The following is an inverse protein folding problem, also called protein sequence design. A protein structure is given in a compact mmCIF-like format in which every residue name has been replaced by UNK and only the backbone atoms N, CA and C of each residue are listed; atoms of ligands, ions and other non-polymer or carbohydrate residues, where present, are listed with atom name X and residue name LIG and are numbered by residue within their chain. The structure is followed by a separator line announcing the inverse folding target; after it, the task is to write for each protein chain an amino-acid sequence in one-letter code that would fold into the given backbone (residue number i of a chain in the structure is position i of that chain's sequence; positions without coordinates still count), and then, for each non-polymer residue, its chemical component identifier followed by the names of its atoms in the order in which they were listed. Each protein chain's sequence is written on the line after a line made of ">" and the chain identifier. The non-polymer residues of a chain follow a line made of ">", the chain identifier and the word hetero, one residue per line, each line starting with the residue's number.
data_IF_905706293864
#
_entry.id   IF_905706293864
#
_cell.length_a   1.000
_cell.length_b   1.000
_cell.length_c   1.000
_cell.angle_alpha   90.00
_cell.angle_beta   90.00
_cell.angle_gamma   90.00
#
_symmetry.space_group_name_H-M   'P 1'
#
loop_
_entity.id
_entity.type
_entity.pdbx_description
1 polymer ?
#
# COMPACT_ATOMS: atom_id res chain seq x y z
N UNK A 1 -2.22 -0.52 -20.53
CA UNK A 1 -2.45 0.81 -19.74
C UNK A 1 -1.58 1.48 -18.91
N UNK A 2 0.05 2.24 -19.48
CA UNK A 2 0.13 3.29 -18.99
C UNK A 2 -0.32 4.58 -19.68
N UNK A 3 -0.87 4.53 -21.11
CA UNK A 3 -1.33 5.57 -22.01
C UNK A 3 -2.89 5.85 -21.58
N UNK A 4 -3.56 4.56 -21.02
CA UNK A 4 -5.00 5.05 -19.96
C UNK A 4 -5.05 5.69 -18.92
N UNK A 5 -3.94 5.70 -18.13
CA UNK A 5 -3.60 6.59 -16.99
C UNK A 5 -3.39 7.56 -17.06
N UNK A 6 -2.53 7.86 -17.46
CA UNK A 6 -2.35 9.48 -18.54
C UNK A 6 -2.93 10.16 -18.86
N UNK A 7 -4.24 9.57 -19.74
CA UNK A 7 -5.24 10.21 -20.19
C UNK A 7 -6.79 10.51 -19.74
N UNK A 8 -6.83 9.72 -18.04
CA UNK A 8 -7.50 10.01 -17.30
C UNK A 8 -6.57 10.45 -16.44
N UNK A 9 -5.54 11.31 -16.38
CA UNK A 9 -4.86 12.13 -15.19
C UNK A 9 -4.47 11.27 -14.07
N UNK A 10 -4.00 9.73 -14.03
CA UNK A 10 -3.62 8.95 -13.31
C UNK A 10 -2.15 9.11 -12.97
N UNK A 11 -1.71 9.52 -11.90
CA UNK A 11 -0.36 9.64 -11.57
C UNK A 11 0.32 7.69 -11.29
N UNK A 12 1.41 7.48 -11.66
CA UNK A 12 2.01 6.18 -11.79
C UNK A 12 3.32 6.07 -11.43
N UNK A 13 3.54 5.32 -10.12
CA UNK A 13 4.89 5.92 -9.79
C UNK A 13 5.35 4.05 -9.70
N UNK A 14 6.82 3.88 -10.57
CA UNK A 14 6.90 2.20 -10.83
C UNK A 14 7.70 2.01 -10.27
N UNK A 15 7.40 0.39 -9.33
CA UNK A 15 8.29 -0.32 -8.47
C UNK A 15 9.52 0.36 -8.24
N UNK A 16 10.32 0.40 -9.41
CA UNK A 16 11.70 0.83 -10.14
C UNK A 16 11.92 2.39 -9.30
N UNK A 17 11.14 2.98 -9.54
CA UNK A 17 11.33 4.51 -8.87
C UNK A 17 11.41 4.49 -7.77
N UNK A 18 10.69 3.53 -6.96
CA UNK A 18 10.73 3.02 -5.40
C UNK A 18 11.54 2.86 -4.68
N UNK A 19 12.18 1.58 -5.94
CA UNK A 19 13.62 1.07 -5.24
C UNK A 19 14.90 2.26 -5.22
N UNK A 20 14.73 2.78 -6.34
CA UNK A 20 16.05 4.12 -6.88
C UNK A 20 15.38 5.18 -5.33
N UNK A 21 14.63 5.61 -5.37
CA UNK A 21 14.11 6.99 -4.63
C UNK A 21 13.91 6.27 -3.21
N UNK A 22 13.98 5.05 -2.41
CA UNK A 22 13.11 4.96 -1.62
C UNK A 22 11.33 4.93 -1.12
N UNK A 23 11.11 3.81 -0.41
CA UNK A 23 9.64 3.57 0.02
C UNK A 23 8.96 5.00 0.85
N UNK A 24 9.29 5.58 1.30
CA UNK A 24 9.12 6.47 2.53
C UNK A 24 8.87 7.88 1.59
N UNK A 25 9.93 8.16 0.50
CA UNK A 25 9.55 9.59 -0.49
C UNK A 25 8.47 8.99 -1.30
N UNK A 26 8.26 8.02 -1.49
CA UNK A 26 7.51 7.34 -2.97
C UNK A 26 5.78 7.31 -2.08
N UNK A 27 5.68 6.97 -0.94
CA UNK A 27 4.17 7.15 -0.27
C UNK A 27 3.63 8.47 0.16
N UNK A 28 5.01 9.12 0.15
CA UNK A 28 4.38 10.88 0.79
C UNK A 28 4.15 11.43 -0.70
N UNK A 29 4.68 11.12 -1.76
CA UNK A 29 4.79 12.09 -3.19
C UNK A 29 3.07 11.66 -3.16
N UNK A 30 2.86 9.74 -3.50
CA UNK A 30 1.46 9.68 -3.35
C UNK A 30 0.43 10.09 -2.67
N UNK A 31 0.68 10.11 -1.17
CA UNK A 31 -0.31 10.98 -0.29
C UNK A 31 -0.55 11.73 -0.93
N UNK A 32 0.08 12.43 -1.08
CA UNK A 32 0.03 14.49 -1.23
C UNK A 32 -0.82 14.13 -2.81
N UNK A 33 -0.38 14.05 -3.67
CA UNK A 33 -1.35 13.51 -5.28
C UNK A 33 -3.12 12.98 -4.73
N UNK A 34 -2.83 11.64 -4.03
CA UNK A 34 -4.51 11.15 -3.70
C UNK A 34 -5.09 12.15 -2.62
N UNK A 35 -4.72 13.29 -2.04
CA UNK A 35 -5.27 14.03 -1.04
C UNK A 35 -5.69 14.96 -1.47
N UNK A 36 -4.86 15.79 -2.91
CA UNK A 36 -5.78 16.68 -3.25
C UNK A 36 -6.35 17.00 -3.71
N UNK A 37 -7.52 18.20 -3.11
CA UNK A 37 -8.60 18.36 -3.30
C UNK A 37 -9.43 17.26 -3.33
N UNK A 38 -9.75 16.57 -1.97
CA UNK A 38 -10.14 15.44 -1.99
C UNK A 38 -10.39 15.42 -0.60
N UNK A 39 -11.77 14.97 -0.03
CA UNK A 39 -11.73 14.96 1.35
C UNK A 39 -11.76 13.63 1.89
N UNK A 40 -11.42 12.40 0.99
CA UNK A 40 -11.38 11.25 1.75
C UNK A 40 -10.28 10.25 0.62
N UNK A 41 -9.15 9.93 1.13
CA UNK A 41 -8.70 8.50 0.74
C UNK A 41 -8.82 7.34 0.85
N UNK A 42 -8.61 6.75 -0.18
CA UNK A 42 -9.19 5.15 0.17
C UNK A 42 -7.50 4.62 -0.80
N UNK A 43 -7.39 3.26 0.12
CA UNK A 43 -6.35 2.74 -0.43
C UNK A 43 -6.63 1.16 -0.76
N UNK A 44 -6.59 0.79 -2.10
CA UNK A 44 -6.86 -0.34 -2.50
C UNK A 44 -5.31 -1.30 -3.07
N UNK A 45 -5.05 -2.38 -2.36
CA UNK A 45 -3.55 -2.94 -2.18
C UNK A 45 -4.12 -4.26 -3.10
N UNK A 46 -3.31 -4.50 -4.08
CA UNK A 46 -2.84 -6.07 -4.88
C UNK A 46 -1.97 -7.21 -4.50
N UNK A 47 -2.34 -7.54 -3.97
CA UNK A 47 -1.14 -8.54 -3.95
C UNK A 47 0.01 -8.54 -4.80
N UNK A 48 -0.38 -8.29 -6.50
CA UNK A 48 0.55 -8.56 -7.54
C UNK A 48 1.71 -7.38 -7.35
N UNK A 49 1.47 -6.47 -6.19
CA UNK A 49 2.15 -4.93 -5.75
C UNK A 49 3.32 -5.94 -5.56
N UNK A 50 3.69 -6.68 -4.67
CA UNK A 50 4.44 -7.37 -4.03
C UNK A 50 5.75 -8.47 -4.95
N UNK A 51 6.90 -8.48 -4.40
CA UNK A 51 7.64 -9.48 -5.02
C UNK A 51 7.19 -11.09 -4.56
N UNK A 52 7.43 -11.72 -5.49
CA UNK A 52 6.92 -13.13 -5.39
C UNK A 52 7.67 -14.12 -4.45
N UNK A 53 9.09 -13.01 -3.81
CA UNK A 53 9.73 -13.65 -2.13
C UNK A 53 8.87 -13.38 -1.28
N UNK A 54 8.27 -12.31 -1.73
CA UNK A 54 7.67 -11.38 -0.38
C UNK A 54 6.01 -12.03 0.12
N UNK A 55 5.20 -12.25 -1.45
CA UNK A 55 3.96 -12.94 -1.68
C UNK A 55 3.93 -13.77 -2.91
N UNK A 56 4.00 -15.14 -2.77
CA UNK A 56 3.99 -16.21 -3.72
C UNK A 56 2.58 -16.19 -4.40
N UNK A 57 2.03 -15.68 -4.71
CA UNK A 57 0.51 -15.87 -5.08
C UNK A 57 0.26 -15.10 -6.14
N UNK A 58 -0.92 -15.16 -7.39
CA UNK A 58 -0.99 -15.21 -8.56
C UNK A 58 0.19 -15.36 -9.33
N UNK A 59 0.06 -14.03 -10.77
CA UNK A 59 0.98 -13.58 -11.19
C UNK A 59 2.33 -13.70 -10.75
N UNK A 60 3.50 -14.16 -10.45
CA UNK A 60 4.46 -13.82 -9.28
C UNK A 60 5.08 -12.83 -10.36
N UNK A 61 5.34 -11.26 -10.04
CA UNK A 61 6.26 -10.36 -10.28
C UNK A 61 7.55 -10.61 -9.67
N UNK A 62 8.67 -10.14 -10.20
CA UNK A 62 9.99 -10.18 -10.08
C UNK A 62 10.19 -8.57 -9.42
N UNK A 63 11.11 -8.12 -8.96
CA UNK A 63 10.97 -6.79 -8.39
C UNK A 63 9.80 -5.78 -7.75
N UNK A 64 8.84 -6.49 -7.02
CA UNK A 64 7.81 -5.77 -6.94
C UNK A 64 8.56 -5.61 -5.09
N UNK A 65 7.23 -4.70 -4.42
CA UNK A 65 7.53 -4.11 -3.09
C UNK A 65 8.22 -5.45 -2.28
N UNK A 66 8.81 -5.15 -1.16
CA UNK A 66 8.88 -6.11 -0.02
C UNK A 66 7.67 -5.89 0.58
N UNK A 67 7.49 -7.65 1.43
CA UNK A 67 6.38 -7.05 2.22
C UNK A 67 7.19 -5.55 3.84
N UNK A 68 8.16 -5.62 4.17
CA UNK A 68 8.73 -4.40 4.65
C UNK A 68 7.74 -3.11 4.04
N UNK A 69 8.28 -3.21 2.93
CA UNK A 69 7.98 -1.60 1.96
C UNK A 69 6.57 -1.02 2.08
N UNK A 70 6.00 -2.40 2.37
CA UNK A 70 4.19 -2.02 2.02
C UNK A 70 3.93 -2.23 3.33
N UNK A 71 4.39 -2.40 4.70
CA UNK A 71 3.43 -2.35 5.60
C UNK A 71 4.04 -1.01 6.00
N UNK A 72 5.13 -0.67 5.87
CA UNK A 72 5.77 0.81 6.42
C UNK A 72 4.93 1.90 5.60
N UNK A 73 4.50 1.62 4.13
CA UNK A 73 3.59 2.65 3.39
C UNK A 73 2.41 2.61 3.66
N UNK A 74 1.56 1.33 4.19
CA UNK A 74 0.21 1.69 4.45
C UNK A 74 -0.35 1.79 5.96
N UNK A 75 1.24 1.81 6.96
CA UNK A 75 1.89 2.22 8.48
C UNK A 75 1.36 4.27 8.12
N UNK A 76 2.41 4.67 6.98
CA UNK A 76 1.95 6.22 6.65
C UNK A 76 0.96 6.77 6.28
N UNK A 77 0.46 6.32 5.05
CA UNK A 77 -0.94 6.33 4.96
C UNK A 77 -2.08 6.15 5.99
N UNK A 78 -2.34 5.43 6.83
CA UNK A 78 -3.13 5.16 7.86
C UNK A 78 -2.77 6.45 8.80
N UNK A 79 -1.12 6.99 8.96
CA UNK A 79 -0.88 7.93 9.69
C UNK A 79 -1.52 9.26 8.76
N UNK A 80 -1.72 9.45 7.73
CA UNK A 80 -2.10 10.30 6.88
C UNK A 80 -3.80 10.50 6.62
N UNK A 81 -4.46 9.62 7.29
CA UNK A 81 -5.21 9.59 7.45
C UNK A 81 -6.67 9.03 6.48
N UNK A 82 -6.21 8.24 5.52
CA UNK A 82 -6.53 6.94 4.73
C UNK A 82 -8.05 6.71 5.55
N UNK A 83 -9.11 6.32 4.84
CA UNK A 83 -10.67 6.57 5.49
C UNK A 83 -10.76 5.00 5.48
N UNK A 84 -10.45 4.15 4.33
CA UNK A 84 -10.59 2.60 3.72
C UNK A 84 -9.19 1.89 3.39
N UNK A 85 -9.20 0.65 3.14
CA UNK A 85 -8.30 -0.50 2.55
C UNK A 85 -9.09 -1.33 2.39
N UNK A 86 -9.01 -1.92 1.07
CA UNK A 86 -8.87 -3.37 0.81
C UNK A 86 -7.78 -4.15 0.61
N UNK A 87 -7.78 -5.02 0.74
CA UNK A 87 -6.33 -6.10 0.09
C UNK A 87 -7.13 -7.44 -0.92
N UNK A 88 -6.67 -7.58 -2.31
CA UNK A 88 -7.23 -7.97 -3.12
C UNK A 88 -6.25 -9.14 -3.92
N UNK A 89 -6.98 -10.19 -4.50
CA UNK A 89 -5.90 -10.23 -5.55
C UNK A 89 -4.84 -11.73 -4.68
N UNK A 90 -5.83 -12.55 -3.47
CA UNK A 90 -5.98 -13.66 -2.65
C UNK A 90 -6.42 -14.63 -2.77
N UNK A 91 -5.50 -15.44 -2.94
CA UNK A 91 -6.08 -16.98 -4.09
C UNK A 91 -6.32 -18.00 -3.06
N UNK A 92 -7.25 -18.51 -2.51
CA UNK A 92 -7.66 -19.53 -1.42
C UNK A 92 -7.10 -21.24 -1.92
N UNK A 93 -6.74 -20.97 -2.94
CA UNK A 93 -6.78 -22.56 -3.53
C UNK A 93 -5.19 -22.76 -3.75
N UNK A 94 -4.43 -22.27 -3.49
CA UNK A 94 -2.74 -22.09 -3.59
C UNK A 94 -2.51 -22.85 -2.43
N UNK A 95 -1.13 -23.50 -2.43
CA UNK A 95 -0.18 -23.91 -1.51
C UNK A 95 0.08 -22.70 -0.50
N UNK A 96 0.35 -21.83 -0.93
CA UNK A 96 0.74 -20.47 -0.59
C UNK A 96 -0.09 -19.58 0.29
N UNK A 97 -1.50 -19.81 0.36
CA UNK A 97 -2.69 -19.70 0.55
C UNK A 97 -2.55 -18.88 2.47
N UNK A 98 -1.88 -19.57 3.38
CA UNK A 98 -1.61 -19.60 4.50
C UNK A 98 -0.41 -17.91 4.80
N UNK A 99 0.42 -18.06 4.20
CA UNK A 99 1.57 -17.06 4.03
C UNK A 99 0.62 -15.95 3.34
N UNK A 100 0.16 -15.94 2.56
CA UNK A 100 -0.91 -14.45 1.85
C UNK A 100 -1.35 -14.12 2.64
N UNK A 101 -2.57 -14.80 3.33
CA UNK A 101 -3.42 -14.47 4.40
C UNK A 101 -2.94 -13.86 5.23
N UNK A 102 -1.72 -14.58 5.85
CA UNK A 102 -1.02 -13.98 6.85
C UNK A 102 -0.71 -12.38 6.78
N UNK A 103 -0.10 -12.48 5.71
CA UNK A 103 1.36 -10.84 5.29
C UNK A 103 -0.16 -9.94 4.80
N UNK A 104 -1.43 -10.22 4.46
CA UNK A 104 -2.36 -9.28 4.19
C UNK A 104 -3.01 -8.94 5.69
N UNK A 105 -3.39 -9.63 6.45
CA UNK A 105 -3.32 -9.66 8.16
C UNK A 105 -2.37 -9.03 8.58
N UNK A 106 -0.78 -8.61 8.09
CA UNK A 106 -0.04 -8.13 8.71
C UNK A 106 -0.02 -6.64 8.53
N UNK A 107 -0.39 -6.18 6.89
CA UNK A 107 -0.46 -5.22 5.92
C UNK A 107 -1.53 -4.39 6.43
N UNK A 108 -2.55 -5.17 6.94
CA UNK A 108 -4.23 -4.72 7.87
C UNK A 108 -3.39 -4.04 9.02
N UNK A 109 -2.70 -5.05 10.01
CA UNK A 109 -2.78 -4.03 11.53
C UNK A 109 -1.22 -3.26 11.18
N UNK A 110 -0.68 -2.76 10.42
CA UNK A 110 -0.09 -1.45 9.92
C UNK A 110 -0.43 -0.47 9.72
N UNK A 111 -1.61 -0.84 8.79
CA UNK A 111 -2.35 0.28 8.67
C UNK A 111 -3.02 0.82 9.63
N UNK A 112 -3.59 -0.10 10.41
CA UNK A 112 -4.57 0.10 11.17
C UNK A 112 -4.13 0.91 12.63
N UNK A 113 -2.58 0.33 12.59
CA UNK A 113 -1.28 1.12 13.40
C UNK A 113 -1.35 2.61 13.67
N UNK A 114 -1.02 3.12 12.27
CA UNK A 114 -0.93 4.14 11.68
C UNK A 114 -2.10 5.01 11.96
N UNK A 115 -3.35 4.56 11.94
CA UNK A 115 -4.69 5.43 12.10
C UNK A 115 -4.62 5.27 13.63
N UNK A 116 -4.18 4.45 14.29
CA UNK A 116 -4.08 4.58 15.93
C UNK A 116 -3.66 5.69 16.76
N UNK A 117 -1.92 5.67 15.54
CA UNK A 117 -1.16 7.30 16.16
C UNK A 117 -1.59 8.36 16.11
N UNK A 118 -2.42 8.74 14.37
CA UNK A 118 -2.58 9.68 14.55
C UNK A 118 -3.77 10.09 15.49
N UNK A 119 -4.85 9.36 15.53
CA UNK A 119 -5.78 9.33 16.77
C UNK A 119 -5.21 10.03 18.19
N UNK A 120 -4.14 9.46 18.50
CA UNK A 120 -3.10 9.51 19.54
C UNK A 120 -3.03 11.12 19.78
N UNK A 121 -2.06 11.31 18.36
CA UNK A 121 -1.61 12.34 17.86
C UNK A 121 -2.28 13.70 18.26
N UNK A 122 -3.72 13.30 17.89
CA UNK A 122 -4.94 14.78 17.65
C UNK A 122 -5.45 14.84 18.74
N UNK A 123 -4.95 13.88 19.92
CA UNK A 123 -5.75 13.63 21.77
C UNK A 123 -4.78 14.38 22.04
N UNK A 124 -3.26 14.37 21.88
CA UNK A 124 -2.39 15.22 22.51
C UNK A 124 -2.65 16.59 22.79
N UNK A 125 -2.85 17.05 21.28
CA UNK A 125 -3.00 18.62 20.86
C UNK A 125 -3.87 19.19 21.44
N UNK A 126 -4.90 18.71 22.08
CA UNK A 126 -6.04 18.87 22.93
C UNK A 126 -6.14 19.35 24.17
#
# INVERSE_FOLDING_TARGET
>A
EFANAKKYGATVILAREIKENGWKESIRKAIEIASKDTDLMYITVCSDCLDAASMPQGPQDMCGLTSYELCMMLHEAGLAGAKGMDFVEIYPDTLSYQTAAHDACWATLYYLNGLAERKKNEGEQK
#
